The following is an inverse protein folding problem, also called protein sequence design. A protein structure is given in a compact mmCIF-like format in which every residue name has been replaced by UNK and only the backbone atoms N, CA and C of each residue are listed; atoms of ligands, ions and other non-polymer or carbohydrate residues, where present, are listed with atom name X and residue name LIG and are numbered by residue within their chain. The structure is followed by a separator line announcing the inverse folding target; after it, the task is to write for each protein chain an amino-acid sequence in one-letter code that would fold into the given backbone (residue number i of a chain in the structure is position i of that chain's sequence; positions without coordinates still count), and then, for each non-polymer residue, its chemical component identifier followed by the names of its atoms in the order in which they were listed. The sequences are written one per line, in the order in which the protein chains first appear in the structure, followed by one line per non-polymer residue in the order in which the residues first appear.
data_IF_871455658553
#
_entry.id   IF_871455658553
#
_cell.length_a   1.000
_cell.length_b   1.000
_cell.length_c   1.000
_cell.angle_alpha   90.00
_cell.angle_beta   90.00
_cell.angle_gamma   90.00
#
_symmetry.space_group_name_H-M   'P 1'
#
loop_
_entity.id
_entity.type
_entity.pdbx_description
1 polymer ?
#
# COMPACT_ATOMS: atom_id res chain seq x y z
N UNK A 1 47.30 -11.81 37.19
CA UNK A 1 45.80 -10.92 36.91
C UNK A 1 45.78 -9.56 37.25
N UNK A 2 45.64 -8.50 36.17
CA UNK A 2 45.04 -7.06 36.79
C UNK A 2 43.78 -6.42 37.08
N UNK A 3 43.90 -6.30 38.38
CA UNK A 3 42.53 -5.67 38.39
C UNK A 3 42.19 -4.62 37.91
N UNK A 4 40.68 -4.64 37.06
CA UNK A 4 40.15 -4.10 35.99
C UNK A 4 38.67 -3.54 36.54
N UNK A 5 37.99 -2.71 35.72
CA UNK A 5 36.62 -2.28 36.06
C UNK A 5 36.48 -2.96 34.29
N UNK A 6 35.60 -3.96 34.11
CA UNK A 6 34.66 -4.05 33.30
C UNK A 6 33.34 -3.31 33.02
N UNK A 7 32.94 -2.26 31.84
CA UNK A 7 31.90 -1.16 32.05
C UNK A 7 30.51 -2.02 30.47
N UNK A 8 29.94 -2.13 31.03
CA UNK A 8 28.94 -2.68 29.95
C UNK A 8 27.31 -1.99 30.07
N UNK A 9 27.40 -1.11 28.49
CA UNK A 9 26.01 -0.16 28.41
C UNK A 9 24.69 -0.86 28.63
N UNK A 10 23.74 0.12 28.86
CA UNK A 10 22.46 -0.54 29.18
C UNK A 10 21.78 -1.34 28.07
N UNK A 11 22.22 -0.99 26.88
CA UNK A 11 21.82 -1.85 25.41
C UNK A 11 22.30 -3.04 25.54
N UNK A 12 23.28 -3.34 26.09
CA UNK A 12 23.80 -4.92 26.35
C UNK A 12 23.62 -5.62 27.71
N UNK A 13 23.08 -4.60 28.48
CA UNK A 13 22.59 -5.38 29.92
C UNK A 13 20.92 -4.88 30.45
N UNK A 14 20.06 -5.47 29.28
CA UNK A 14 18.70 -5.69 29.17
C UNK A 14 17.92 -4.98 29.71
N UNK A 15 18.09 -3.67 30.13
CA UNK A 15 17.78 -2.29 30.18
C UNK A 15 17.74 -1.62 31.66
N UNK A 16 18.50 -2.73 32.40
CA UNK A 16 18.93 -2.61 33.40
C UNK A 16 20.00 -1.28 34.05
N UNK A 17 19.97 -0.19 33.21
CA UNK A 17 21.43 0.97 32.95
C UNK A 17 22.87 0.44 32.95
N UNK A 18 23.16 1.13 32.75
CA UNK A 18 24.70 0.80 32.77
C UNK A 18 25.81 -0.01 33.78
N UNK A 19 25.96 -1.33 33.80
CA UNK A 19 26.90 -2.08 34.68
C UNK A 19 28.43 -2.12 34.71
N UNK A 20 29.08 -2.13 35.70
CA UNK A 20 30.05 -1.69 35.90
C UNK A 20 30.83 -3.32 36.57
N UNK A 21 31.51 -3.82 36.43
CA UNK A 21 31.93 -5.68 36.44
C UNK A 21 33.35 -5.39 37.33
N UNK A 22 33.80 -5.19 38.55
CA UNK A 22 35.15 -5.25 38.93
C UNK A 22 36.03 -6.74 38.95
N UNK A 23 36.59 -6.88 38.17
CA UNK A 23 37.46 -8.10 38.02
C UNK A 23 38.86 -8.14 37.84
N UNK A 24 39.47 -9.52 37.92
CA UNK A 24 40.80 -9.51 37.85
C UNK A 24 41.06 -10.70 36.79
N UNK A 25 42.14 -9.89 35.74
CA UNK A 25 41.83 -10.64 34.57
C UNK A 25 43.40 -10.05 33.77
N UNK A 26 44.06 -11.52 33.38
CA UNK A 26 45.61 -11.31 32.78
C UNK A 26 44.87 -10.91 31.28
N UNK A 27 44.28 -10.89 30.60
CA UNK A 27 44.00 -10.54 29.14
C UNK A 27 42.70 -10.23 29.19
N UNK A 28 42.05 -9.78 27.85
CA UNK A 28 41.24 -9.57 27.18
C UNK A 28 40.22 -10.27 26.90
N UNK A 29 40.82 -11.66 26.63
CA UNK A 29 40.66 -12.63 26.10
C UNK A 29 39.74 -13.54 27.70
N UNK A 30 40.72 -13.46 28.38
CA UNK A 30 39.98 -14.04 30.20
C UNK A 30 38.92 -13.17 30.55
N UNK A 31 39.17 -11.19 30.37
CA UNK A 31 38.24 -10.40 31.09
C UNK A 31 36.87 -11.06 30.37
N UNK A 32 36.70 -11.42 29.38
CA UNK A 32 35.30 -11.46 28.57
C UNK A 32 34.87 -12.72 28.72
N UNK A 33 35.59 -13.69 29.11
CA UNK A 33 35.03 -15.24 29.90
C UNK A 33 34.39 -15.48 30.90
N UNK A 34 35.27 -14.75 31.98
CA UNK A 34 34.89 -14.33 33.41
C UNK A 34 33.42 -13.30 33.55
N UNK A 35 33.50 -12.20 32.65
CA UNK A 35 32.33 -11.44 32.65
C UNK A 35 31.10 -12.44 32.24
N UNK A 36 31.22 -13.14 31.35
CA UNK A 36 30.40 -14.13 30.27
C UNK A 36 29.74 -15.00 31.64
N UNK A 37 30.63 -15.45 32.62
CA UNK A 37 30.06 -16.35 33.61
C UNK A 37 29.25 -15.50 34.74
N UNK A 38 29.47 -14.16 34.77
CA UNK A 38 28.40 -13.45 35.98
C UNK A 38 27.75 -12.88 35.60
N UNK A 39 27.20 -13.06 34.09
CA UNK A 39 25.97 -11.93 33.19
C UNK A 39 25.06 -12.94 32.60
N UNK A 40 25.84 -14.21 32.42
CA UNK A 40 24.99 -15.49 32.07
C UNK A 40 24.84 -15.52 30.73
N UNK A 41 23.34 -16.49 30.45
CA UNK A 41 23.82 -16.49 28.70
C UNK A 41 22.91 -15.85 27.86
N UNK A 42 21.92 -14.64 28.13
CA UNK A 42 21.52 -14.18 27.59
C UNK A 42 22.65 -12.53 27.16
N UNK A 43 24.05 -12.20 28.15
CA UNK A 43 24.78 -11.78 27.72
C UNK A 43 25.68 -12.30 26.84
N UNK A 44 26.10 -13.61 26.88
CA UNK A 44 26.95 -14.22 25.58
C UNK A 44 26.18 -14.36 24.02
N UNK A 45 24.44 -14.40 24.51
CA UNK A 45 24.16 -14.50 22.80
C UNK A 45 24.31 -13.08 22.27
N UNK A 46 24.28 -11.86 23.38
CA UNK A 46 24.00 -10.67 22.45
C UNK A 46 25.75 -10.28 22.33
N UNK A 47 26.60 -10.89 22.96
CA UNK A 47 28.24 -10.42 22.67
C UNK A 47 28.82 -11.16 22.35
N UNK A 48 28.87 -12.42 22.08
CA UNK A 48 29.86 -13.53 22.13
C UNK A 48 29.73 -14.32 20.66
N UNK A 49 30.25 -14.76 19.88
CA UNK A 49 29.99 -15.91 18.79
C UNK A 49 29.89 -16.72 19.59
N UNK A 50 29.50 -18.38 18.76
CA UNK A 50 29.49 -19.36 19.13
C UNK A 50 31.11 -20.12 19.65
N UNK A 51 31.91 -19.35 18.76
CA UNK A 51 33.66 -19.60 19.34
C UNK A 51 33.72 -19.03 20.38
N UNK A 52 33.39 -18.29 21.14
CA UNK A 52 33.76 -17.44 22.39
C UNK A 52 34.43 -16.48 21.83
N UNK A 53 34.62 -16.00 20.62
CA UNK A 53 34.79 -14.81 20.21
C UNK A 53 33.65 -13.57 20.74
N UNK A 54 34.51 -12.06 20.62
CA UNK A 54 33.41 -10.90 20.68
C UNK A 54 32.67 -10.88 19.33
N UNK A 55 31.37 -10.93 19.19
CA UNK A 55 30.73 -10.49 18.02
C UNK A 55 31.49 -9.35 17.24
N UNK A 56 31.13 -9.63 15.33
CA UNK A 56 32.31 -8.25 14.97
C UNK A 56 31.50 -6.73 14.99
N UNK A 57 30.34 -6.91 15.36
CA UNK A 57 29.66 -5.59 16.03
C UNK A 57 29.64 -5.25 17.49
N UNK A 58 30.93 -5.43 18.46
CA UNK A 58 30.94 -5.15 19.18
C UNK A 58 32.36 -4.38 19.63
N UNK A 59 32.36 -2.90 19.65
CA UNK A 59 33.36 -2.08 19.61
C UNK A 59 33.92 -2.41 20.99
N UNK A 60 35.29 -2.69 21.43
CA UNK A 60 36.00 -2.60 22.79
C UNK A 60 36.73 -1.36 22.83
N UNK A 61 36.72 -1.26 24.38
CA UNK A 61 37.57 0.69 24.63
C UNK A 61 38.63 0.18 25.78
N UNK A 62 40.02 0.25 25.81
CA UNK A 62 40.60 0.53 27.09
C UNK A 62 40.95 1.36 27.41
N UNK A 63 40.50 1.92 28.66
CA UNK A 63 40.78 3.37 28.57
C UNK A 63 40.84 4.50 28.02
N UNK A 64 39.68 4.10 27.57
CA UNK A 64 38.97 5.72 26.08
C UNK A 64 39.57 5.01 24.80
N UNK A 65 41.02 4.05 24.66
CA UNK A 65 41.34 4.04 23.42
C UNK A 65 40.65 2.46 22.98
N UNK A 66 40.45 2.59 21.63
CA UNK A 66 39.70 1.59 20.94
C UNK A 66 40.84 0.16 20.56
N UNK A 67 40.41 -0.80 21.43
CA UNK A 67 41.31 -2.02 21.11
C UNK A 67 41.71 -3.08 19.63
N UNK A 68 40.94 -2.37 18.73
CA UNK A 68 41.70 -2.94 17.48
C UNK A 68 42.74 -2.72 17.42
N UNK A 69 43.54 -1.55 17.45
CA UNK A 69 45.06 -0.74 17.70
C UNK A 69 46.15 -1.80 18.64
N UNK A 70 45.62 -2.56 19.37
CA UNK A 70 46.11 -2.67 21.18
C UNK A 70 46.54 -4.38 21.02
N UNK A 71 46.78 -5.17 19.91
CA UNK A 71 46.70 -6.93 20.20
C UNK A 71 45.70 -7.70 19.89
N UNK A 72 44.68 -7.23 19.75
CA UNK A 72 42.67 -7.96 19.73
C UNK A 72 42.94 -8.40 21.08
N UNK A 73 42.29 -9.56 20.90
CA UNK A 73 41.55 -10.73 22.27
C UNK A 73 43.21 -10.64 23.65
N UNK A 74 44.20 -10.69 23.10
CA UNK A 74 45.92 -11.26 23.44
C UNK A 74 45.97 -10.28 24.04
N UNK A 75 45.53 -8.53 23.65
CA UNK A 75 46.18 -7.60 24.80
C UNK A 75 46.06 -7.80 26.38
N UNK A 76 47.48 -7.85 27.21
CA UNK A 76 47.45 -7.90 27.98
C UNK A 76 47.07 -6.76 28.96
N UNK A 77 46.53 -6.84 30.02
CA UNK A 77 45.78 -5.68 30.71
C UNK A 77 47.04 -5.65 31.65
N UNK A 78 46.62 -4.19 32.67
CA UNK A 78 47.12 -3.75 33.50
C UNK A 78 46.77 -3.65 34.68
N UNK A 79 46.54 -2.83 36.19
CA UNK A 79 45.97 -2.84 37.09
C UNK A 79 45.40 -1.44 36.87
N UNK A 80 44.30 -1.45 36.74
CA UNK A 80 42.74 -0.01 36.80
C UNK A 80 42.93 0.77 35.24
N UNK A 81 42.85 -0.49 34.50
CA UNK A 81 42.30 -0.82 33.30
C UNK A 81 40.86 -0.64 33.43
N UNK A 82 40.04 0.24 32.66
CA UNK A 82 38.82 0.37 32.15
C UNK A 82 38.58 0.29 30.77
N UNK A 83 37.71 -1.15 31.31
CA UNK A 83 37.32 -1.74 29.57
C UNK A 83 35.49 -1.20 29.33
N UNK A 84 35.38 -0.82 27.99
CA UNK A 84 34.27 -0.50 28.03
C UNK A 84 33.76 -1.03 26.57
N UNK A 85 32.65 -1.69 26.57
CA UNK A 85 32.06 -2.35 25.01
C UNK A 85 30.63 -1.60 24.94
N UNK A 86 31.14 -1.46 23.49
CA UNK A 86 29.82 -0.69 22.72
C UNK A 86 29.89 -1.88 21.99
N UNK A 87 28.10 -2.28 21.57
CA UNK A 87 27.69 -2.04 20.34
C UNK A 87 28.38 -1.31 19.63
N UNK A 88 28.97 -1.65 18.37
CA UNK A 88 29.14 -1.27 17.12
C UNK A 88 27.93 -0.61 16.65
N UNK A 89 27.22 0.79 17.06
CA UNK A 89 26.56 1.22 16.26
C UNK A 89 27.19 1.75 15.25
N UNK A 90 27.38 1.02 14.45
CA UNK A 90 28.15 1.29 12.90
C UNK A 90 29.08 0.67 12.80
N UNK A 91 29.89 -0.29 12.58
CA UNK A 91 30.97 -1.33 11.80
C UNK A 91 31.47 -0.06 10.56
N UNK A 92 31.78 0.81 10.94
CA UNK A 92 32.66 1.41 10.17
C UNK A 92 31.98 2.15 8.59
N UNK A 93 30.93 2.28 8.72
CA UNK A 93 29.65 2.66 7.36
C UNK A 93 28.84 3.80 8.30
N UNK A 94 29.25 4.64 7.70
CA UNK A 94 28.52 6.27 8.51
C UNK A 94 27.24 6.29 7.05
N UNK A 95 26.28 4.81 7.36
CA UNK A 95 25.74 5.00 6.45
C UNK A 95 24.29 5.32 7.17
N UNK A 96 24.18 5.06 8.29
CA UNK A 96 23.72 5.36 9.35
C UNK A 96 23.82 6.34 10.24
N UNK A 97 23.57 7.59 10.37
CA UNK A 97 23.71 9.01 11.11
C UNK A 97 23.26 8.62 13.27
N UNK A 98 24.37 9.16 13.83
CA UNK A 98 23.83 8.96 15.07
C UNK A 98 22.37 9.24 15.67
N UNK A 99 22.39 10.22 14.77
CA UNK A 99 20.51 10.80 15.07
C UNK A 99 19.47 9.26 14.87
N UNK A 100 19.79 9.08 13.17
CA UNK A 100 19.25 7.78 12.95
C UNK A 100 18.96 6.47 13.86
N UNK A 101 20.66 6.23 14.24
CA UNK A 101 21.00 5.32 15.15
C UNK A 101 19.94 5.13 16.46
N UNK A 102 20.03 6.28 17.43
CA UNK A 102 19.19 6.96 17.80
C UNK A 102 17.92 6.92 18.32
N UNK A 103 17.12 7.31 17.17
CA UNK A 103 16.11 7.10 16.66
C UNK A 103 15.58 5.43 16.34
N UNK A 104 15.98 4.80 15.90
CA UNK A 104 15.83 3.46 15.33
C UNK A 104 16.38 2.50 16.53
N UNK A 105 17.03 2.73 17.41
CA UNK A 105 17.88 1.66 18.38
C UNK A 105 16.74 0.78 18.92
N UNK A 106 15.42 0.68 19.07
CA UNK A 106 15.08 -0.26 19.52
C UNK A 106 14.19 -1.13 18.71
N UNK A 107 14.13 -0.72 17.07
CA UNK A 107 14.03 -1.34 16.06
C UNK A 107 15.51 -2.32 15.62
N UNK A 108 17.06 -1.71 16.07
CA UNK A 108 17.84 -2.28 15.37
C UNK A 108 18.31 -2.84 16.58
N UNK A 109 17.66 -3.44 17.52
CA UNK A 109 17.93 -4.20 18.82
C UNK A 109 17.03 -5.31 18.59
N UNK A 110 15.98 -5.61 17.58
CA UNK A 110 15.34 -6.33 17.04
C UNK A 110 16.07 -7.25 16.35
N UNK A 111 16.25 -9.21 16.41
CA UNK A 111 16.47 -9.87 15.74
C UNK A 111 16.24 -9.98 14.42
N UNK A 112 14.72 -9.50 14.40
CA UNK A 112 14.01 -9.68 12.83
C UNK A 112 14.52 -8.63 12.19
N UNK A 113 14.95 -7.43 12.77
CA UNK A 113 15.26 -6.12 11.54
C UNK A 113 16.83 -6.21 11.35
N UNK A 114 17.47 -5.41 12.96
CA UNK A 114 18.77 -5.37 13.09
C UNK A 114 19.44 -4.51 11.98
N UNK A 115 20.72 -4.21 12.66
CA UNK A 115 21.53 -3.17 11.98
C UNK A 115 20.83 -3.12 10.51
N UNK A 116 21.04 -4.42 9.56
CA UNK A 116 21.25 -4.34 7.78
C UNK A 116 19.82 -4.29 7.62
N UNK A 117 18.74 -4.63 8.50
CA UNK A 117 17.25 -4.93 8.11
C UNK A 117 16.97 -3.25 8.43
N UNK A 118 17.98 -2.38 8.93
CA UNK A 118 17.25 -1.04 9.45
C UNK A 118 17.89 -0.07 8.05
N UNK A 119 18.74 -0.48 7.67
CA UNK A 119 19.98 -0.06 6.53
C UNK A 119 18.93 -0.26 5.30
N UNK A 120 18.60 -1.45 5.22
CA UNK A 120 17.85 -1.77 3.80
C UNK A 120 16.46 -1.27 3.77
N UNK A 121 15.76 -1.22 4.89
CA UNK A 121 14.16 -0.30 5.72
C UNK A 121 15.12 1.61 4.51
N UNK A 122 16.24 2.05 5.19
CA UNK A 122 16.10 3.58 4.81
C UNK A 122 16.47 3.35 3.57
N UNK A 123 17.16 2.34 2.95
CA UNK A 123 17.79 2.52 1.17
C UNK A 123 16.68 2.12 0.17
N UNK A 124 15.26 1.67 0.75
CA UNK A 124 14.26 1.46 -0.13
C UNK A 124 13.26 2.36 -0.37
N UNK A 125 12.34 2.29 -1.47
CA UNK A 125 11.68 2.93 -2.27
C UNK A 125 10.25 2.43 -2.04
N UNK A 126 8.99 2.51 -1.39
CA UNK A 126 7.88 1.66 -1.13
C UNK A 126 7.08 2.56 -1.62
N UNK A 127 6.12 1.99 -2.55
CA UNK A 127 4.56 2.96 -2.97
C UNK A 127 3.44 2.31 -1.87
N UNK A 128 2.72 2.97 -1.40
CA UNK A 128 1.63 2.84 -1.02
C UNK A 128 0.64 3.51 -1.72
N UNK A 129 -0.58 2.97 -2.44
CA UNK A 129 -1.61 2.91 -2.98
C UNK A 129 -3.07 3.55 -1.83
N UNK A 130 -3.67 4.58 -1.90
CA UNK A 130 -4.29 4.80 -0.92
C UNK A 130 -3.48 5.74 0.20
N UNK A 131 -4.56 6.40 0.64
CA UNK A 131 -3.73 7.30 2.07
C UNK A 131 -4.96 7.29 2.84
N UNK A 132 -6.14 6.89 2.35
CA UNK A 132 -7.47 6.89 2.81
C UNK A 132 -7.58 5.89 4.72
N UNK A 133 -8.61 4.97 4.85
CA UNK A 133 -8.77 4.14 6.09
C UNK A 133 -7.47 3.39 6.35
N UNK A 134 -7.06 2.64 5.21
CA UNK A 134 -5.96 1.55 5.90
C UNK A 134 -4.60 1.98 5.39
N UNK A 135 -4.73 3.05 4.41
CA UNK A 135 -3.65 3.70 4.04
C UNK A 135 -2.52 4.93 4.89
N UNK A 136 -3.69 5.37 6.13
CA UNK A 136 -3.36 6.18 6.82
C UNK A 136 -2.45 5.45 8.08
N UNK A 137 -2.75 3.97 8.65
CA UNK A 137 -1.80 3.49 9.93
C UNK A 137 -0.34 2.83 9.09
N UNK A 138 -0.62 2.71 7.85
CA UNK A 138 0.49 2.05 6.61
C UNK A 138 1.15 2.86 6.65
N UNK A 139 1.62 3.98 6.31
CA UNK A 139 1.81 5.22 5.99
C UNK A 139 3.24 5.78 6.95
N UNK A 140 2.42 6.03 8.15
CA UNK A 140 2.67 6.54 9.08
C UNK A 140 3.43 5.56 9.81
N UNK A 141 3.52 4.14 9.77
CA UNK A 141 4.61 3.16 10.40
C UNK A 141 5.70 3.34 9.37
N UNK A 142 5.15 3.11 8.07
CA UNK A 142 6.65 3.12 7.46
C UNK A 142 7.27 4.04 7.47
N UNK A 143 7.19 5.57 7.62
CA UNK A 143 7.64 6.46 8.08
C UNK A 143 8.39 6.85 9.02
N UNK A 144 7.65 6.01 10.46
CA UNK A 144 7.82 6.15 11.48
C UNK A 144 9.66 4.78 11.79
N UNK A 145 9.11 3.97 10.86
CA UNK A 145 10.09 2.68 10.89
C UNK A 145 11.30 2.89 9.87
N UNK A 146 11.55 4.22 9.82
CA UNK A 146 12.78 4.93 8.50
C UNK A 146 12.85 4.52 7.13
N UNK A 147 11.41 3.88 6.37
CA UNK A 147 11.76 3.91 5.13
C UNK A 147 12.53 5.06 4.46
N UNK A 148 13.13 4.75 3.42
CA UNK A 148 13.86 5.77 3.05
C UNK A 148 12.96 6.75 1.73
N UNK A 149 12.34 6.04 0.99
CA UNK A 149 11.43 7.09 0.19
C UNK A 149 10.08 6.12 0.35
N UNK A 150 8.73 7.13 0.78
CA UNK A 150 7.89 6.78 0.74
C UNK A 150 6.85 7.73 -0.99
N UNK A 151 6.55 6.50 -1.72
CA UNK A 151 5.78 7.54 -2.43
C UNK A 151 4.58 6.76 -2.17
N UNK A 152 3.47 8.16 -1.78
CA UNK A 152 2.23 8.15 -1.86
C UNK A 152 1.13 8.31 -2.69
N UNK A 153 -0.08 7.52 -3.20
CA UNK A 153 -0.73 7.77 -3.91
C UNK A 153 -2.27 7.62 -3.28
N UNK A 154 -3.03 9.08 -3.77
CA UNK A 154 -4.58 9.48 -3.70
C UNK A 154 -5.14 10.32 -4.36
N UNK A 155 -6.14 10.40 -5.20
CA UNK A 155 -6.72 11.17 -6.05
C UNK A 155 -7.83 11.96 -4.93
N UNK A 156 -7.80 11.73 -3.43
CA UNK A 156 -9.51 12.66 -2.86
C UNK A 156 -8.92 14.02 -2.24
N UNK A 157 -10.18 14.17 -1.90
CA UNK A 157 -9.73 15.22 -1.02
C UNK A 157 -10.57 15.16 0.77
N UNK A 158 -9.92 15.54 1.68
CA UNK A 158 -10.16 15.39 2.97
C UNK A 158 -11.53 15.52 3.28
N UNK A 159 -12.96 14.74 3.79
CA UNK A 159 -13.99 14.76 4.55
C UNK A 159 -14.14 14.64 5.88
N UNK A 160 -15.20 15.21 6.60
CA UNK A 160 -15.47 14.80 7.74
C UNK A 160 -15.76 13.30 7.89
N UNK A 161 -16.76 13.15 6.83
CA UNK A 161 -16.84 11.52 7.35
C UNK A 161 -15.49 10.51 7.96
N UNK A 162 -14.39 11.18 7.16
CA UNK A 162 -13.47 10.16 6.85
C UNK A 162 -12.46 10.47 8.44
N UNK A 163 -12.80 11.50 9.11
CA UNK A 163 -11.71 11.20 10.02
C UNK A 163 -12.22 10.34 11.67
N UNK A 164 -13.27 9.86 11.75
CA UNK A 164 -13.17 8.89 12.54
C UNK A 164 -12.42 7.07 12.33
N UNK A 165 -11.51 7.51 11.03
CA UNK A 165 -11.49 6.26 10.88
C UNK A 165 -9.93 6.75 9.87
N UNK A 166 -9.67 7.68 9.49
CA UNK A 166 -8.13 8.60 8.88
C UNK A 166 -7.82 9.49 9.77
N UNK A 167 -7.24 8.82 11.24
CA UNK A 167 -6.75 9.40 12.26
C UNK A 167 -5.79 10.11 12.12
N UNK A 168 -4.59 10.08 10.70
CA UNK A 168 -3.48 10.87 10.66
C UNK A 168 -4.47 12.87 10.43
N UNK A 169 -6.15 12.70 9.68
CA UNK A 169 -5.98 14.39 9.52
C UNK A 169 -7.19 14.83 10.51
N UNK A 170 -7.59 15.71 10.57
CA UNK A 170 -8.35 16.69 11.74
C UNK A 170 -9.39 17.49 10.91
N UNK A 171 -10.21 17.90 11.69
CA UNK A 171 -11.07 18.83 10.59
C UNK A 171 -10.33 19.95 10.53
N UNK A 172 -9.57 20.95 10.73
CA UNK A 172 -8.74 21.84 9.74
C UNK A 172 -8.04 21.07 8.57
N UNK A 173 -8.19 19.94 8.64
CA UNK A 173 -7.68 19.54 7.07
C UNK A 173 -8.94 19.60 5.57
N UNK A 174 -10.09 19.44 6.68
CA UNK A 174 -11.18 19.00 5.80
C UNK A 174 -11.08 19.76 4.15
N UNK A 175 -11.52 19.85 3.25
CA UNK A 175 -11.37 20.02 1.81
C UNK A 175 -10.37 19.98 1.13
N UNK A 176 -9.10 19.98 2.06
CA UNK A 176 -7.83 19.91 1.19
C UNK A 176 -7.49 18.34 0.61
N UNK A 177 -6.20 18.10 -0.58
CA UNK A 177 -5.88 16.84 -0.96
C UNK A 177 -5.42 15.94 -0.41
N UNK A 178 -6.17 15.05 0.06
CA UNK A 178 -5.17 13.69 1.19
C UNK A 178 -4.13 13.98 1.15
N UNK A 179 -3.52 13.31 -0.36
CA UNK A 179 -1.95 13.45 -0.40
C UNK A 179 -1.24 14.38 -0.22
N UNK A 180 -1.28 15.41 -0.10
CA UNK A 180 -0.37 16.93 0.18
C UNK A 180 -0.58 16.83 2.09
N UNK A 181 -1.83 16.83 2.22
CA UNK A 181 -1.97 16.83 3.72
C UNK A 181 -0.79 15.77 4.79
N UNK A 182 -1.16 14.36 3.94
CA UNK A 182 -0.88 13.44 4.28
C UNK A 182 1.45 13.22 4.47
N UNK A 183 1.84 14.17 3.36
CA UNK A 183 2.89 14.31 2.61
C UNK A 183 3.50 14.93 4.09
N UNK A 184 2.71 16.71 4.29
CA UNK A 184 3.05 17.42 5.22
C UNK A 184 3.21 16.81 6.79
N UNK A 185 2.25 16.09 6.76
CA UNK A 185 2.31 15.06 8.04
C UNK A 185 3.10 14.47 8.20
N UNK A 186 3.59 13.17 7.53
CA UNK A 186 4.75 12.78 7.58
C UNK A 186 5.98 12.97 7.40
N UNK A 187 6.36 13.81 6.56
CA UNK A 187 7.61 14.97 7.01
C UNK A 187 7.99 15.25 8.10
N UNK A 188 6.43 15.64 8.65
CA UNK A 188 7.23 16.12 10.59
C UNK A 188 7.10 14.51 11.05
N UNK A 189 6.51 13.49 10.91
CA UNK A 189 6.59 12.70 11.69
C UNK A 189 8.04 12.25 11.37
N UNK A 190 8.33 11.98 10.67
CA UNK A 190 9.85 11.28 10.46
C UNK A 190 10.82 12.36 8.66
N UNK A 191 11.46 13.72 9.45
CA UNK A 191 12.12 14.14 8.54
C UNK A 191 13.44 13.70 7.24
N UNK A 192 14.06 12.56 7.74
CA UNK A 192 14.92 11.67 7.22
C UNK A 192 13.98 10.54 6.23
N UNK A 193 12.64 10.45 6.28
CA UNK A 193 11.86 10.10 5.42
C UNK A 193 11.80 10.95 3.94
N UNK A 194 11.85 10.71 2.27
CA UNK A 194 11.59 11.25 1.36
C UNK A 194 10.40 10.81 1.51
N UNK A 195 9.33 11.85 0.88
CA UNK A 195 7.81 11.72 0.72
C UNK A 195 7.55 12.19 -0.75
N UNK A 196 7.06 11.17 -1.64
CA UNK A 196 6.90 11.33 -3.19
C UNK A 196 5.12 11.47 -3.16
N UNK A 197 4.39 12.46 -3.32
CA UNK A 197 2.95 12.39 -3.10
C UNK A 197 2.51 12.59 -4.55
N UNK A 198 1.43 11.69 -5.23
CA UNK A 198 1.09 12.09 -6.28
C UNK A 198 -0.92 11.80 -6.27
N UNK A 199 -1.08 12.93 -6.60
CA UNK A 199 -2.68 13.28 -6.55
C UNK A 199 -3.23 12.50 -7.85
N UNK A 200 -3.18 11.35 -8.01
CA UNK A 200 -3.32 10.72 -9.22
C UNK A 200 -4.51 9.50 -8.72
N UNK A 201 -5.22 9.27 -9.88
CA UNK A 201 -6.29 7.63 -9.95
C UNK A 201 -5.16 6.80 -10.49
N UNK A 202 -6.13 5.55 -9.75
CA UNK A 202 -5.23 4.06 -10.26
C UNK A 202 -6.10 3.83 -11.81
N UNK A 203 -5.72 3.19 -12.84
CA UNK A 203 -6.17 2.88 -13.32
C UNK A 203 -4.95 2.11 -14.62
N UNK A 204 -5.81 1.59 -15.73
CA UNK A 204 -4.95 1.24 -16.37
C UNK A 204 -4.00 1.63 -17.12
N UNK A 205 -4.42 3.08 -17.27
CA UNK A 205 -3.22 4.00 -17.97
C UNK A 205 -2.10 4.44 -16.96
N UNK A 206 -2.74 4.74 -15.60
CA UNK A 206 -1.56 5.38 -14.61
C UNK A 206 -0.64 4.85 -14.21
N UNK A 207 -1.37 3.27 -13.72
CA UNK A 207 -1.06 2.22 -12.37
C UNK A 207 0.55 1.88 -12.91
N UNK A 208 0.91 1.90 -14.28
CA UNK A 208 2.43 1.40 -14.57
C UNK A 208 3.66 2.74 -13.88
N UNK A 209 3.38 4.08 -14.35
CA UNK A 209 4.08 5.14 -13.69
C UNK A 209 4.30 5.05 -12.67
N UNK A 210 3.04 5.15 -11.72
CA UNK A 210 3.22 4.89 -10.60
C UNK A 210 4.05 4.20 -9.77
N UNK A 211 3.75 2.50 -10.04
CA UNK A 211 4.63 1.51 -9.01
C UNK A 211 6.04 1.25 -9.65
N UNK A 212 6.34 2.12 -11.04
CA UNK A 212 8.07 1.57 -11.53
C UNK A 212 9.22 2.91 -10.65
N UNK A 213 9.90 1.66 -10.34
CA UNK A 213 11.26 1.79 -9.91
C UNK A 213 10.88 1.64 -7.93
N UNK A 214 9.70 1.37 -7.60
CA UNK A 214 9.85 0.80 -6.17
C UNK A 214 10.19 -0.69 -5.81
N UNK A 215 10.59 -1.02 -4.49
CA UNK A 215 11.08 -1.99 -4.20
C UNK A 215 9.46 -2.84 -3.91
N UNK A 216 8.67 -2.18 -3.23
CA UNK A 216 7.19 -2.71 -3.01
C UNK A 216 6.39 -1.87 -2.93
N UNK A 217 5.25 -2.73 -3.36
CA UNK A 217 3.91 -1.63 -3.29
C UNK A 217 3.01 -2.54 -2.66
N UNK A 218 2.27 -1.24 -1.65
CA UNK A 218 1.04 -1.52 -1.02
C UNK A 218 -0.12 -1.16 -1.30
N UNK A 219 -1.28 -2.03 -1.72
CA UNK A 219 -2.55 -1.73 -1.98
C UNK A 219 -3.40 -1.52 -1.03
N UNK A 220 -3.50 -0.37 -0.84
CA UNK A 220 -4.55 0.11 0.48
C UNK A 220 -5.88 0.84 -0.11
N UNK A 221 -6.45 0.68 -1.31
CA UNK A 221 -7.30 1.21 -2.53
C UNK A 221 -8.76 0.06 -1.47
N UNK A 222 -9.93 1.02 -2.28
CA UNK A 222 -11.23 0.41 -1.99
C UNK A 222 -11.75 0.57 -3.12
N UNK A 223 -11.25 0.54 -4.22
CA UNK A 223 -12.16 0.54 -5.85
C UNK A 223 -11.21 -1.33 -6.66
N UNK A 224 -12.14 -1.96 -6.68
CA UNK A 224 -11.90 -3.39 -7.69
C UNK A 224 -10.71 -3.54 -8.66
N UNK A 225 -11.86 -2.46 -9.77
CA UNK A 225 -11.17 -1.72 -10.77
C UNK A 225 -9.37 -1.04 -10.45
N UNK A 226 -9.57 -0.67 -9.89
CA UNK A 226 -8.35 -0.20 -9.42
C UNK A 226 -6.96 -1.09 -8.92
N UNK A 227 -7.40 -2.03 -8.12
CA UNK A 227 -6.68 -3.10 -7.47
C UNK A 227 -6.22 -4.29 -8.95
N UNK A 228 -7.01 -4.11 -9.93
CA UNK A 228 -6.39 -5.25 -10.85
C UNK A 228 -5.58 -4.47 -11.76
N UNK A 229 -5.70 -2.58 -12.05
CA UNK A 229 -4.82 -2.19 -12.93
C UNK A 229 -3.35 -1.84 -11.60
N UNK A 230 -3.48 -2.58 -10.45
CA UNK A 230 -2.11 -1.97 -9.88
C UNK A 230 -1.51 -3.56 -9.55
N UNK A 231 -2.52 -4.23 -9.61
CA UNK A 231 -1.78 -6.03 -9.76
C UNK A 231 -1.06 -6.46 -11.41
N UNK A 232 -1.27 -5.94 -12.18
CA UNK A 232 -1.04 -5.97 -13.45
C UNK A 232 0.20 -5.04 -13.74
N UNK A 233 0.24 -3.75 -13.35
CA UNK A 233 1.66 -3.42 -13.62
C UNK A 233 2.36 -3.57 -12.46
N UNK A 234 2.41 -3.94 -11.48
CA UNK A 234 3.56 -4.99 -10.63
C UNK A 234 3.49 -5.90 -11.07
N UNK A 235 3.40 -6.92 -11.82
CA UNK A 235 3.03 -8.37 -12.34
C UNK A 235 3.97 -8.24 -13.90
N UNK A 236 3.70 -7.10 -14.28
CA UNK A 236 4.65 -6.40 -15.35
C UNK A 236 5.79 -5.87 -15.19
N UNK A 237 6.90 -4.92 -14.07
CA UNK A 237 7.41 -5.06 -13.67
C UNK A 237 8.16 -6.05 -12.66
N UNK A 238 7.50 -7.06 -12.39
CA UNK A 238 8.12 -7.99 -11.36
C UNK A 238 8.78 -7.56 -9.88
N UNK A 239 7.61 -6.78 -9.91
CA UNK A 239 7.63 -5.86 -8.23
C UNK A 239 6.36 -6.65 -7.24
N UNK A 240 7.09 -6.94 -5.75
CA UNK A 240 6.32 -7.37 -4.90
C UNK A 240 5.50 -6.82 -4.67
N UNK A 241 4.28 -7.48 -4.32
CA UNK A 241 2.77 -6.49 -3.71
C UNK A 241 2.04 -6.95 -2.77
N UNK A 242 2.15 -6.31 -1.48
CA UNK A 242 0.80 -6.33 -0.31
C UNK A 242 -0.02 -5.74 -0.57
N UNK A 243 -1.31 -6.61 -0.27
CA UNK A 243 -2.95 -6.12 -0.37
C UNK A 243 -3.11 -5.94 0.60
N UNK A 244 -4.33 -5.59 1.47
CA UNK A 244 -5.13 -5.10 2.24
C UNK A 244 -6.64 -4.84 1.91
N UNK A 245 -7.58 -5.58 2.62
CA UNK A 245 -9.02 -4.90 2.14
C UNK A 245 -9.27 -5.50 3.71
N UNK A 246 -10.58 -4.45 3.78
CA UNK A 246 -11.60 -4.61 5.06
C UNK A 246 -13.20 -3.96 4.74
N UNK A 247 -13.93 -4.35 5.16
CA UNK A 247 -15.11 -4.22 5.18
C UNK A 247 -16.03 -4.45 6.68
N UNK A 248 -16.79 -3.54 7.56
CA UNK A 248 -17.43 -3.82 8.79
C UNK A 248 -16.63 -4.18 9.74
N UNK A 249 -16.71 -5.19 9.98
CA UNK A 249 -15.66 -5.97 10.94
C UNK A 249 -14.54 -7.27 10.45
N UNK A 250 -14.51 -7.34 8.88
CA UNK A 250 -13.95 -8.43 8.75
C UNK A 250 -12.43 -7.14 7.75
N UNK A 251 -11.77 -8.45 7.74
CA UNK A 251 -10.63 -7.76 6.72
C UNK A 251 -9.89 -9.21 6.31
N UNK A 252 -9.09 -8.87 5.16
CA UNK A 252 -8.30 -9.75 4.41
C UNK A 252 -6.90 -8.80 4.24
N UNK A 253 -6.17 -9.98 4.36
CA UNK A 253 -4.09 -9.79 3.75
C UNK A 253 -3.77 -10.66 3.38
N UNK A 254 -2.97 -10.44 2.06
CA UNK A 254 -2.03 -11.54 1.21
C UNK A 254 -0.49 -10.84 0.64
N UNK A 255 0.15 -11.07 0.25
CA UNK A 255 0.77 -10.79 -0.71
C UNK A 255 1.41 -11.64 -2.36
N UNK A 256 1.69 -10.96 -2.87
CA UNK A 256 1.64 -11.27 -4.14
C UNK A 256 3.53 -11.22 -4.34
N UNK A 257 4.23 -12.15 -5.14
CA UNK A 257 5.27 -12.03 -5.90
C UNK A 257 4.90 -12.34 -7.35
N UNK A 258 5.29 -11.13 -7.73
CA UNK A 258 5.08 -11.62 -9.39
C UNK A 258 5.62 -12.73 -9.99
N UNK A 259 5.14 -13.59 -10.47
CA UNK A 259 5.58 -15.23 -11.48
C UNK A 259 6.25 -15.82 -10.82
N UNK A 260 5.98 -16.02 -8.76
CA UNK A 260 6.19 -16.69 -7.86
C UNK A 260 4.80 -17.20 -7.61
N UNK A 261 3.58 -16.76 -6.83
CA UNK A 261 2.70 -16.91 -6.14
C UNK A 261 1.54 -16.77 -7.19
N UNK A 262 0.58 -17.09 -6.66
CA UNK A 262 -0.80 -16.39 -7.01
C UNK A 262 -1.02 -14.97 -7.23
N UNK A 263 -1.43 -14.22 -8.06
CA UNK A 263 -1.38 -12.66 -8.40
C UNK A 263 -2.65 -12.60 -7.73
N UNK A 264 -3.38 -11.44 -7.78
CA UNK A 264 -4.76 -11.00 -7.75
C UNK A 264 -6.10 -11.47 -8.98
N UNK A 265 -5.36 -11.50 -9.78
CA UNK A 265 -6.85 -12.30 -11.25
C UNK A 265 -6.28 -13.89 -10.65
N UNK A 266 -5.54 -14.18 -10.15
CA UNK A 266 -5.42 -15.83 -10.09
C UNK A 266 -6.63 -16.14 -8.87
N UNK A 267 -6.35 -15.29 -7.78
CA UNK A 267 -6.95 -15.63 -6.72
C UNK A 267 -8.92 -15.28 -6.79
N UNK A 268 -8.91 -13.69 -7.42
CA UNK A 268 -10.31 -13.09 -8.20
C UNK A 268 -10.38 -12.71 -9.40
N UNK A 269 -10.89 -13.93 -9.86
CA UNK A 269 -11.00 -13.41 -11.46
C UNK A 269 -12.83 -12.94 -11.68
N UNK A 270 -12.39 -11.96 -12.52
CA UNK A 270 -13.29 -11.43 -13.58
C UNK A 270 -14.46 -10.68 -12.61
N UNK A 271 -13.95 -10.06 -10.80
CA UNK A 271 -15.10 -9.79 -9.68
C UNK A 271 -15.32 -8.05 -10.12
N UNK A 272 -16.59 -8.46 -10.54
CA UNK A 272 -17.39 -7.28 -10.63
C UNK A 272 -17.37 -5.91 -9.99
N UNK A 273 -17.73 -5.02 -9.67
CA UNK A 273 -17.45 -4.06 -8.87
C UNK A 273 -18.26 -3.71 -7.99
N UNK A 274 -19.41 -3.07 -9.21
CA UNK A 274 -20.90 -2.68 -8.72
C UNK A 274 -21.72 -4.29 -7.92
N UNK A 275 -20.61 -5.50 -8.00
CA UNK A 275 -21.55 -6.43 -6.89
C UNK A 275 -20.87 -6.29 -5.21
N UNK A 276 -19.72 -5.49 -5.15
CA UNK A 276 -19.40 -5.48 -3.89
C UNK A 276 -19.84 -4.98 -3.17
N UNK A 277 -19.57 -5.02 -1.40
CA UNK A 277 -19.72 -4.56 -0.83
C UNK A 277 -18.75 -3.00 -0.47
N UNK A 278 -19.31 -1.83 -0.23
CA UNK A 278 -18.55 -0.75 -0.07
C UNK A 278 -18.22 -0.50 1.19
N UNK A 279 -16.85 -0.26 1.99
CA UNK A 279 -17.14 0.67 3.25
C UNK A 279 -18.28 1.93 3.32
N UNK A 280 -18.85 2.67 1.95
CA UNK A 280 -19.99 3.62 2.26
C UNK A 280 -21.31 2.78 2.82
N UNK A 281 -21.26 1.61 2.17
CA UNK A 281 -22.71 0.92 2.36
C UNK A 281 -23.03 0.31 3.45
N UNK A 282 -21.53 -0.83 4.00
CA UNK A 282 -21.88 -1.20 5.24
C UNK A 282 -21.12 -0.78 6.61
N UNK A 283 -20.46 0.38 6.39
CA UNK A 283 -19.61 0.68 6.67
C UNK A 283 -18.09 0.03 7.62
N UNK A 284 -17.62 0.87 8.22
CA UNK A 284 -16.20 0.19 8.86
C UNK A 284 -15.45 0.32 10.05
N UNK A 285 -14.77 -0.93 10.88
CA UNK A 285 -14.28 -0.95 12.43
C UNK A 285 -12.92 -0.18 11.80
N UNK A 286 -12.80 1.19 12.93
CA UNK A 286 -11.16 1.60 12.80
C UNK A 286 -10.28 1.31 13.00
N UNK A 287 -10.69 -0.28 13.96
CA UNK A 287 -9.37 -0.89 14.30
C UNK A 287 -9.11 -2.22 13.75
N UNK A 288 -10.14 -2.70 12.98
CA UNK A 288 -10.02 -3.41 11.13
C UNK A 288 -8.93 -2.90 10.57
N UNK A 289 -9.22 -1.19 10.53
CA UNK A 289 -8.05 -0.87 8.88
C UNK A 289 -6.37 -0.88 9.81
N UNK A 290 -6.38 -0.67 10.97
CA UNK A 290 -5.22 -0.95 12.16
C UNK A 290 -4.48 -2.29 11.67
N UNK A 291 -5.25 -3.37 12.25
CA UNK A 291 -4.98 -4.43 12.24
C UNK A 291 -4.46 -5.27 10.79
N UNK A 292 -5.51 -4.52 9.85
CA UNK A 292 -4.86 -4.82 8.32
C UNK A 292 -3.66 -4.30 7.73
N UNK A 293 -3.67 -3.01 7.81
CA UNK A 293 -2.37 -2.38 8.00
C UNK A 293 -1.28 -2.72 8.61
N UNK A 294 -1.38 -3.07 9.57
CA UNK A 294 -0.26 -3.08 10.56
C UNK A 294 0.18 -4.81 10.08
N UNK A 295 -0.15 -5.69 9.72
CA UNK A 295 0.08 -6.71 9.07
C UNK A 295 0.99 -6.64 7.85
N UNK A 296 0.21 -5.64 6.79
CA UNK A 296 0.66 -5.04 5.64
C UNK A 296 1.70 -5.17 5.65
N UNK A 297 2.17 -3.80 6.61
CA UNK A 297 3.49 -3.50 7.12
C UNK A 297 4.80 -4.03 7.41
N UNK A 298 3.59 -5.48 7.83
CA UNK A 298 4.75 -6.36 8.43
C UNK A 298 5.41 -7.46 6.93
N UNK A 299 4.49 -7.54 6.19
CA UNK A 299 5.17 -8.19 5.05
C UNK A 299 5.65 -7.62 3.83
N UNK A 300 5.63 -6.13 4.05
CA UNK A 300 6.58 -5.13 3.22
C UNK A 300 7.68 -5.34 3.88
N UNK A 301 8.11 -4.81 5.08
CA UNK A 301 9.61 -5.14 5.86
C UNK A 301 9.87 -6.15 5.51
N UNK A 302 9.18 -7.57 5.44
CA UNK A 302 9.85 -8.79 5.08
C UNK A 302 10.29 -8.57 4.00
N UNK A 303 9.44 -8.16 2.86
CA UNK A 303 10.51 -8.24 1.59
C UNK A 303 11.52 -7.10 1.22
N UNK A 304 11.35 -6.22 1.93
CA UNK A 304 12.39 -5.11 2.17
C UNK A 304 14.27 -5.88 2.35
N UNK A 305 13.93 -5.98 3.55
CA UNK A 305 14.74 -6.72 4.43
C UNK A 305 15.71 -8.25 3.76
N UNK A 306 14.75 -8.56 2.53
CA UNK A 306 15.03 -10.15 2.29
C UNK A 306 14.67 -11.24 3.06
N UNK A 307 13.60 -11.17 3.34
CA UNK A 307 13.11 -12.16 4.08
C UNK A 307 11.67 -12.46 3.33
N UNK A 308 10.95 -14.31 3.02
CA UNK A 308 10.23 -14.95 2.05
C UNK A 308 8.88 -13.87 2.96
N UNK A 309 7.91 -13.57 2.47
CA UNK A 309 6.74 -12.67 3.14
C UNK A 309 5.43 -14.15 3.48
N UNK A 310 5.17 -14.23 5.02
CA UNK A 310 4.52 -15.37 5.23
C UNK A 310 3.08 -15.46 4.90
N UNK A 311 2.66 -14.54 3.93
CA UNK A 311 1.11 -14.39 3.15
C UNK A 311 1.38 -14.65 1.41
N UNK A 312 2.60 -14.86 1.13
CA UNK A 312 2.89 -15.32 0.51
C UNK A 312 2.18 -16.67 -0.86
N UNK A 313 1.69 -17.13 -0.07
CA UNK A 313 0.47 -18.53 -0.14
C UNK A 313 -0.89 -18.84 0.76
N UNK A 314 -1.15 -17.84 1.05
CA UNK A 314 -2.68 -18.34 1.72
C UNK A 314 -3.22 -16.36 1.51
N UNK A 315 -4.04 -16.38 1.53
CA UNK A 315 -5.53 -15.14 2.18
C UNK A 315 -5.29 -15.35 4.09
N UNK A 316 -4.62 -14.28 4.23
CA UNK A 316 -5.41 -14.57 6.27
C UNK A 316 -6.56 -13.58 6.01
N UNK A 317 -7.64 -14.29 6.44
CA UNK A 317 -9.37 -13.61 6.96
C UNK A 317 -9.06 -13.54 8.59
N UNK A 318 -9.50 -11.77 8.56
CA UNK A 318 -9.66 -11.48 9.78
C UNK A 318 -11.03 -11.47 10.01
N UNK A 319 -11.69 -11.65 11.59
CA UNK A 319 -13.06 -11.01 11.90
C UNK A 319 -13.03 -10.71 13.02
N UNK A 320 -13.31 -9.47 13.11
CA UNK A 320 -12.97 -8.54 14.74
C UNK A 320 -14.40 -9.15 15.61
N UNK A 321 -15.54 -9.31 15.16
CA UNK A 321 -16.65 -9.59 16.00
C UNK A 321 -16.60 -11.26 17.14
N UNK A 322 -15.69 -12.17 16.39
CA UNK A 322 -14.99 -13.61 17.04
C UNK A 322 -13.65 -13.58 17.49
N UNK A 323 -12.67 -12.48 17.06
CA UNK A 323 -11.56 -12.37 16.84
C UNK A 323 -10.90 -13.54 16.45
N UNK A 324 -11.43 -13.90 14.94
CA UNK A 324 -11.07 -15.16 14.39
C UNK A 324 -9.87 -14.62 13.64
N UNK A 325 -8.85 -15.43 12.69
CA UNK A 325 -7.53 -15.10 12.32
C UNK A 325 -7.59 -16.71 11.58
N UNK A 326 -8.12 -17.10 10.38
CA UNK A 326 -8.10 -18.24 9.82
C UNK A 326 -6.99 -17.73 8.55
N UNK A 327 -6.89 -18.75 7.63
CA UNK A 327 -5.97 -18.30 6.39
C UNK A 327 -6.56 -19.39 5.14
N UNK A 328 -6.24 -19.51 4.15
CA UNK A 328 -7.44 -19.86 3.13
C UNK A 328 -5.44 -20.23 1.92
N UNK A 329 -4.99 -21.20 1.39
CA UNK A 329 -3.73 -21.22 0.64
C UNK A 329 -4.54 -20.59 -0.54
N UNK A 330 -3.85 -20.21 -1.34
CA UNK A 330 -3.27 -19.67 -2.34
C UNK A 330 -2.37 -20.49 -3.57
N UNK A 331 -3.03 -20.80 -4.75
CA UNK A 331 -1.85 -20.92 -6.13
C UNK A 331 -2.08 -20.27 -7.10
N UNK A 332 -0.65 -20.41 -7.83
CA UNK A 332 -1.15 -19.97 -8.85
C UNK A 332 -1.05 -20.92 -9.93
N UNK A 333 -2.39 -19.55 -11.04
CA UNK A 333 -2.90 -20.76 -11.95
C UNK A 333 -1.64 -20.66 -13.66
N UNK A 334 -1.45 -21.66 -13.64
CA UNK A 334 -0.26 -21.36 -14.72
C UNK A 334 -0.50 -21.19 -16.01
N UNK A 335 -2.58 -20.74 -16.27
CA UNK A 335 -2.89 -20.46 -17.73
C UNK A 335 -3.68 -18.94 -17.39
N UNK A 336 -3.51 -18.12 -16.22
CA UNK A 336 -3.65 -17.15 -15.71
C UNK A 336 -3.10 -15.88 -16.85
N UNK A 337 -3.80 -15.00 -17.24
CA UNK A 337 -3.96 -14.81 -18.40
C UNK A 337 -2.80 -13.15 -18.22
N UNK A 338 -2.59 -12.73 -16.16
CA UNK A 338 -2.08 -11.40 -16.15
C UNK A 338 -0.81 -12.21 -15.77
N UNK A 339 -0.36 -13.40 -14.89
CA UNK A 339 0.96 -13.78 -15.00
C UNK A 339 0.89 -15.12 -15.34
N UNK A 340 1.01 -15.74 -15.85
CA UNK A 340 0.82 -16.84 -16.65
C UNK A 340 1.03 -17.36 -17.89
N UNK A 341 0.69 -18.29 -18.66
CA UNK A 341 0.58 -18.06 -20.31
C UNK A 341 -0.55 -17.78 -20.91
N UNK A 342 -2.12 -17.51 -20.23
CA UNK A 342 -3.17 -17.28 -20.52
C UNK A 342 -2.42 -15.97 -21.50
N UNK A 343 -4.08 -15.98 -22.73
CA UNK A 343 -4.36 -14.72 -23.18
C UNK A 343 -5.79 -13.84 -22.81
N UNK A 344 -5.27 -12.33 -22.15
CA UNK A 344 -6.72 -12.36 -21.75
C UNK A 344 -7.44 -11.77 -23.19
N UNK A 345 -8.50 -12.19 -23.02
CA UNK A 345 -9.48 -11.69 -23.82
C UNK A 345 -10.44 -10.63 -23.66
N UNK A 346 -9.98 -9.76 -24.23
CA UNK A 346 -10.47 -8.59 -24.43
C UNK A 346 -11.83 -8.66 -25.08
N UNK A 347 -12.53 -8.36 -24.16
CA UNK A 347 -13.98 -8.20 -24.55
C UNK A 347 -13.71 -6.45 -24.67
N UNK A 348 -14.12 -6.24 -26.22
CA UNK A 348 -13.79 -4.87 -27.33
C UNK A 348 -14.89 -3.88 -25.63
N UNK A 349 -14.38 -2.45 -25.59
CA UNK A 349 -14.98 -2.14 -24.97
C UNK A 349 -16.00 -1.30 -25.78
N UNK A 350 -17.67 -1.59 -24.97
CA UNK A 350 -18.51 -0.83 -25.75
C UNK A 350 -18.40 0.33 -25.80
N UNK A 351 -19.22 1.30 -27.40
CA UNK A 351 -19.20 2.15 -27.21
C UNK A 351 -19.90 3.06 -26.45
N UNK A 352 -21.36 2.57 -26.13
CA UNK A 352 -22.50 3.11 -25.26
C UNK A 352 -22.37 1.62 -23.87
N UNK A 353 -22.28 2.96 -22.58
CA UNK A 353 -23.06 1.85 -21.21
C UNK A 353 -24.99 2.36 -21.65
N UNK A 354 -25.05 1.63 -21.23
CA UNK A 354 -26.52 1.26 -21.07
C UNK A 354 -27.10 0.88 -20.14
N UNK A 355 -28.28 1.47 -18.91
CA UNK A 355 -28.96 1.07 -17.94
C UNK A 355 -29.99 1.58 -18.24
N UNK A 356 -30.89 0.25 -17.26
CA UNK A 356 -32.18 0.14 -17.50
C UNK A 356 -32.57 1.38 -15.96
N UNK A 357 -33.17 2.05 -16.34
CA UNK A 357 -34.19 2.76 -14.65
C UNK A 357 -35.16 2.25 -14.49
N UNK A 358 -35.02 2.12 -13.18
CA UNK A 358 -36.52 1.39 -12.56
C UNK A 358 -37.53 3.08 -12.21
N UNK A 359 -38.42 3.07 -13.48
CA UNK A 359 -38.93 4.59 -13.56
C UNK A 359 -40.66 4.16 -13.26
N UNK A 360 -41.30 4.72 -12.65
CA UNK A 360 -42.68 5.06 -12.65
C UNK A 360 -43.83 5.57 -13.78
N UNK A 361 -43.18 5.35 -15.04
CA UNK A 361 -43.81 6.13 -16.43
C UNK A 361 -44.60 5.03 -17.48
N UNK A 362 -45.87 4.87 -16.34
CA UNK A 362 -46.89 4.32 -16.60
C UNK A 362 -46.68 2.79 -17.37
N UNK A 363 -45.52 1.92 -16.73
CA UNK A 363 -45.37 1.03 -17.75
C UNK A 363 -44.42 0.90 -18.47
N UNK A 364 -43.90 2.40 -19.14
CA UNK A 364 -42.50 2.01 -20.16
C UNK A 364 -41.34 2.29 -19.17
N UNK A 365 -40.53 1.44 -20.24
CA UNK A 365 -39.21 1.11 -19.81
C UNK A 365 -38.43 2.82 -20.00
N UNK A 366 -37.28 2.75 -19.14
CA UNK A 366 -36.51 3.78 -19.30
C UNK A 366 -35.01 3.51 -19.41
N UNK A 367 -34.04 3.68 -20.31
CA UNK A 367 -32.69 3.30 -20.29
C UNK A 367 -31.89 4.88 -20.75
N UNK A 368 -31.11 4.80 -19.89
CA UNK A 368 -30.26 5.91 -19.61
C UNK A 368 -28.81 5.58 -20.93
N UNK A 369 -28.36 6.20 -21.44
CA UNK A 369 -27.06 5.82 -22.41
C UNK A 369 -26.22 6.84 -22.05
N UNK A 370 -25.08 6.46 -21.72
CA UNK A 370 -23.80 7.11 -21.70
C UNK A 370 -22.87 6.90 -22.62
N UNK A 371 -22.38 7.84 -23.50
CA UNK A 371 -21.17 7.10 -24.30
C UNK A 371 -19.89 7.14 -23.69
N UNK A 372 -18.56 6.35 -23.88
CA UNK A 372 -17.61 6.19 -23.12
C UNK A 372 -16.63 7.07 -23.50
N UNK A 373 -17.18 8.28 -24.48
CA UNK A 373 -16.27 8.91 -24.27
C UNK A 373 -17.26 10.72 -24.90
N UNK A 374 -16.72 11.51 -23.84
CA UNK A 374 -17.72 12.72 -24.12
C UNK A 374 -17.70 13.57 -25.06
N UNK A 375 -19.11 14.35 -25.75
CA UNK A 375 -18.58 15.31 -26.72
C UNK A 375 -19.48 16.25 -26.33
N UNK A 376 -19.55 17.74 -27.14
CA UNK A 376 -20.98 18.12 -27.12
C UNK A 376 -21.51 17.92 -28.22
N UNK A 377 -23.15 17.98 -27.61
CA UNK A 377 -24.45 17.69 -28.46
C UNK A 377 -24.65 19.07 -29.40
N UNK A 378 -24.47 18.72 -30.71
CA UNK A 378 -25.14 19.50 -31.41
C UNK A 378 -26.72 19.89 -31.85
N UNK A 379 -27.58 20.44 -31.00
CA UNK A 379 -28.62 20.82 -30.52
C UNK A 379 -29.47 21.21 -31.67
N UNK A 380 -28.77 21.81 -32.05
CA UNK A 380 -29.70 22.31 -33.41
C UNK A 380 -29.89 21.29 -34.51
N UNK A 381 -28.81 20.32 -34.72
CA UNK A 381 -29.15 18.74 -35.44
C UNK A 381 -29.70 17.59 -35.02
N UNK A 382 -29.27 17.69 -33.50
CA UNK A 382 -30.44 16.56 -33.44
C UNK A 382 -32.29 17.50 -33.42
N UNK A 383 -32.25 18.76 -33.17
CA UNK A 383 -33.40 19.17 -32.93
C UNK A 383 -34.24 19.27 -34.43
N UNK A 384 -33.34 19.25 -35.47
CA UNK A 384 -33.71 19.08 -37.18
C UNK A 384 -34.22 17.66 -37.21
N UNK A 385 -33.53 16.89 -36.87
CA UNK A 385 -33.61 15.46 -37.19
C UNK A 385 -34.94 14.85 -36.21
N UNK A 386 -34.89 15.27 -35.12
CA UNK A 386 -36.72 14.87 -34.09
C UNK A 386 -37.52 15.86 -34.49
N UNK A 387 -37.50 16.49 -35.24
CA UNK A 387 -38.68 17.36 -35.81
C UNK A 387 -39.21 16.51 -37.15
N UNK A 388 -38.47 16.16 -38.15
CA UNK A 388 -38.70 15.39 -39.38
C UNK A 388 -39.08 13.86 -38.67
N UNK A 389 -38.63 13.29 -37.39
CA UNK A 389 -39.44 11.96 -36.78
C UNK A 389 -40.65 12.60 -35.91
N UNK A 390 -41.37 13.26 -35.75
CA UNK A 390 -42.58 13.51 -35.32
C UNK A 390 -42.11 14.10 -33.56
N UNK A 391 -41.19 14.00 -33.27
CA UNK A 391 -40.77 14.68 -32.06
C UNK A 391 -41.23 15.90 -31.63
N UNK A 392 -42.32 16.35 -30.72
CA UNK A 392 -41.90 17.89 -30.09
C UNK A 392 -41.04 18.22 -29.23
N UNK A 393 -40.12 19.53 -29.90
CA UNK A 393 -39.09 19.25 -28.74
C UNK A 393 -39.56 20.36 -27.23
N UNK A 394 -39.57 20.14 -26.02
CA UNK A 394 -40.19 20.68 -25.15
C UNK A 394 -39.35 21.48 -24.52
N UNK A 395 -37.82 21.43 -24.41
CA UNK A 395 -36.87 22.15 -23.68
C UNK A 395 -36.18 22.39 -24.53
N UNK A 396 -35.44 23.57 -24.64
CA UNK A 396 -34.42 23.90 -25.12
C UNK A 396 -33.50 24.72 -24.66
N UNK A 397 -32.50 24.16 -23.54
CA UNK A 397 -31.60 24.57 -22.57
C UNK A 397 -30.27 24.57 -22.56
N UNK A 398 -29.52 25.35 -21.81
CA UNK A 398 -27.76 25.42 -21.56
C UNK A 398 -27.40 23.96 -21.49
N UNK A 399 -27.84 23.25 -20.70
CA UNK A 399 -27.42 22.19 -20.14
C UNK A 399 -28.04 21.07 -21.12
N UNK A 400 -28.95 20.82 -21.87
CA UNK A 400 -29.51 19.72 -22.49
C UNK A 400 -30.88 20.33 -23.73
N UNK A 401 -31.58 18.82 -23.85
CA UNK A 401 -32.50 18.77 -25.12
C UNK A 401 -33.49 18.29 -24.56
N UNK A 402 -34.65 18.09 -24.45
CA UNK A 402 -35.77 17.29 -23.79
C UNK A 402 -36.94 17.56 -25.23
N UNK A 403 -37.58 16.05 -25.53
CA UNK A 403 -38.23 15.81 -26.79
C UNK A 403 -39.23 14.72 -26.42
N UNK A 404 -40.09 14.69 -27.42
CA UNK A 404 -40.88 13.39 -26.91
C UNK A 404 -42.26 13.07 -28.23
N UNK A 405 -42.55 11.67 -28.51
CA UNK A 405 -43.68 11.90 -29.05
C UNK A 405 -44.80 11.17 -28.20
N UNK A 406 -46.19 11.13 -29.08
CA UNK A 406 -47.23 10.29 -27.92
C UNK A 406 -46.55 9.24 -26.73
N UNK A 407 -45.62 8.36 -27.81
CA UNK A 407 -44.74 6.94 -27.02
C UNK A 407 -43.74 7.25 -26.96
N UNK A 408 -42.58 8.12 -27.26
CA UNK A 408 -41.35 8.17 -26.69
C UNK A 408 -41.07 9.23 -25.77
N UNK A 409 -40.04 9.47 -25.07
CA UNK A 409 -39.56 10.73 -24.45
C UNK A 409 -38.00 10.50 -24.49
N UNK A 410 -37.37 12.00 -25.07
CA UNK A 410 -35.59 11.20 -25.47
C UNK A 410 -35.27 12.84 -24.84
N UNK A 411 -34.56 12.45 -23.57
CA UNK A 411 -33.67 13.83 -22.54
C UNK A 411 -32.50 13.52 -23.50
N UNK A 412 -31.02 14.55 -24.11
CA UNK A 412 -29.86 14.51 -24.33
C UNK A 412 -29.79 15.78 -23.21
N UNK A 413 -28.66 15.39 -22.71
CA UNK A 413 -27.82 15.80 -21.95
C UNK A 413 -26.20 16.77 -22.99
N UNK A 414 -26.11 17.74 -22.49
CA UNK A 414 -24.91 18.31 -22.90
C UNK A 414 -24.03 17.80 -23.79
N UNK A 415 -23.10 16.75 -22.63
CA UNK A 415 -22.19 15.99 -23.04
C UNK A 415 -22.66 14.81 -23.37
N UNK A 416 -23.05 14.53 -24.09
CA UNK A 416 -23.67 13.14 -24.91
C UNK A 416 -24.59 12.48 -24.43
N UNK A 417 -24.60 12.24 -22.94
CA UNK A 417 -25.56 11.20 -22.43
C UNK A 417 -26.77 11.98 -22.75
N UNK A 418 -27.95 10.55 -22.54
CA UNK A 418 -29.59 10.95 -23.16
C UNK A 418 -30.30 9.74 -21.92
N UNK A 419 -31.32 10.53 -22.24
CA UNK A 419 -32.26 9.49 -21.41
C UNK A 419 -33.22 8.68 -22.25
N UNK A 420 -33.65 8.26 -22.70
CA UNK A 420 -34.94 7.22 -23.36
C UNK A 420 -36.14 6.31 -22.65
N UNK A 421 -37.36 6.93 -22.81
CA UNK A 421 -38.17 6.54 -22.18
C UNK A 421 -39.32 5.55 -23.00
N UNK A 422 -39.85 4.42 -22.99
CA UNK A 422 -40.99 4.48 -23.70
C UNK A 422 -40.05 3.40 -24.81
N UNK A 423 -38.88 3.25 -25.29
CA UNK A 423 -38.10 2.27 -25.98
C UNK A 423 -38.71 0.51 -25.29
N UNK A 424 -38.53 0.01 -26.47
CA UNK A 424 -39.17 -1.75 -26.29
C UNK A 424 -38.60 -2.47 -25.40
N UNK A 425 -36.71 -2.29 -26.16
CA UNK A 425 -35.50 -2.92 -25.65
C UNK A 425 -33.99 -2.00 -26.07
N UNK A 426 -32.96 -2.67 -25.30
CA UNK A 426 -32.02 -2.04 -25.25
C UNK A 426 -31.66 -1.32 -26.83
N UNK A 427 -31.59 -2.12 -27.69
CA UNK A 427 -31.64 -2.41 -29.28
C UNK A 427 -31.76 -1.27 -29.51
N UNK A 428 -33.34 -1.15 -29.33
CA UNK A 428 -34.12 0.24 -29.72
C UNK A 428 -33.89 1.36 -28.88
N UNK A 429 -33.46 1.11 -27.99
CA UNK A 429 -32.81 3.07 -27.29
C UNK A 429 -31.58 3.19 -28.02
N UNK A 430 -30.65 2.79 -28.73
CA UNK A 430 -29.16 2.78 -29.09
C UNK A 430 -29.33 3.42 -30.16
N UNK A 431 -30.61 2.35 -31.32
CA UNK A 431 -30.73 2.97 -32.25
C UNK A 431 -31.57 4.03 -32.92
N UNK A 432 -32.61 4.45 -31.97
CA UNK A 432 -33.10 5.75 -31.67
C UNK A 432 -31.92 6.55 -31.08
N UNK A 433 -31.12 6.50 -29.75
CA UNK A 433 -30.01 7.22 -29.79
C UNK A 433 -29.06 7.68 -30.79
N UNK A 434 -28.36 6.94 -31.25
CA UNK A 434 -27.25 7.48 -32.41
C UNK A 434 -27.79 7.78 -34.13
N UNK A 435 -29.39 7.59 -34.19
CA UNK A 435 -30.30 8.22 -35.15
C UNK A 435 -30.55 9.82 -34.49
N UNK A 436 -30.67 9.89 -33.47
CA UNK A 436 -31.09 11.51 -33.47
C UNK A 436 -29.87 12.22 -33.58
N UNK A 437 -28.64 11.80 -33.01
CA UNK A 437 -27.13 12.22 -32.86
C UNK A 437 -26.77 12.48 -34.94
N UNK A 438 -27.47 11.63 -35.65
CA UNK A 438 -27.14 11.79 -37.16
C UNK A 438 -26.27 11.30 -37.10
N UNK A 439 -25.77 10.26 -36.39
CA UNK A 439 -24.40 9.17 -36.36
C UNK A 439 -25.07 8.08 -37.55
N UNK A 440 -24.82 8.30 -39.20
CA UNK A 440 -25.57 7.15 -40.09
C UNK A 440 -25.14 5.44 -39.17
N UNK A 441 -25.84 4.88 -39.50
CA UNK A 441 -25.62 3.44 -39.57
C UNK A 441 -25.24 2.88 -40.71
N UNK A 442 -23.56 2.62 -40.82
CA UNK A 442 -22.98 2.28 -42.25
C UNK A 442 -23.36 0.92 -42.05
N UNK A 443 -24.78 0.68 -42.62
CA UNK A 443 -24.92 -1.31 -42.58
C UNK A 443 -24.34 -1.26 -43.70
N UNK A 444 -23.06 -1.80 -43.64
CA UNK A 444 -22.20 -2.44 -45.15
C UNK A 444 -21.61 -3.43 -44.24
N UNK A 445 -21.28 -5.10 -44.17
CA UNK A 445 -20.45 -6.28 -44.34
C UNK A 445 -20.97 -6.58 -42.64
N UNK A 446 -21.91 -7.80 -42.58
CA UNK A 446 -21.83 -8.57 -44.07
C UNK A 446 -20.97 -9.81 -44.13
N UNK A 447 -20.29 -10.36 -43.12
CA UNK A 447 -19.87 -11.52 -43.36
C UNK A 447 -19.91 -12.47 -41.80
#
# INVERSE_FOLDING_TARGET
MANITFTIPSVLNSGGGEKKIEISADSLQDAFVKVSEIMGDDFKRRVLESDGTPRSLINIYINGKNAKFSGGMETILVDGNDIYILPAVAGGSNELSSKELDRFSRQVMLEEIGYQGQLKLKNSKVCVVGVGGLGNPITSRLAAMGVGTLRIVDRDVIELSNLHRQTMFDESDVGQVKVEIASKKLQKLNPDCKIEALAISINDYTALDVVQGCDVVIDALDSVNARYALNNACVKFGIPFVTGAAVGVSGQVFTILPKESACYYCMFPELNEDTMPTCSIEGVHPSILSIVGGIEVAEAVKIIIGKKPSLSQRILHIDLENLDFTSTRTFRAEECPICGTGKITTTPKKELILEELCGRNRGKRTYSITPTNTFDVDTNKITLIAKKQGFIVENLGDLGLSMRTNDLSVSFMKKGSAVIVGSKDEDDAILLYKRLLGSEMNAKNSL
#
